data_IF_739784640438
#
_entry.id   IF_739784640438
#
_cell.length_a   1.000
_cell.length_b   1.000
_cell.length_c   1.000
_cell.angle_alpha   90.00
_cell.angle_beta   90.00
_cell.angle_gamma   90.00
#
_symmetry.space_group_name_H-M   'P 1'
#
loop_
_entity.id
_entity.type
_entity.pdbx_description
1 polymer ?
#
# COMPACT_ATOMS: atom_id res chain seq x y z
N UNK A 1 14.65 -31.71 19.33
CA UNK A 1 13.66 -30.58 18.59
C UNK A 1 12.93 -29.31 19.61
N UNK A 2 13.30 -28.38 19.75
CA UNK A 2 12.71 -27.09 20.50
C UNK A 2 11.19 -27.52 20.09
N UNK A 3 10.13 -27.04 21.31
CA UNK A 3 9.10 -26.86 20.62
C UNK A 3 8.29 -25.42 19.94
N UNK A 4 8.00 -25.25 18.99
CA UNK A 4 7.70 -24.62 18.27
C UNK A 4 5.81 -23.99 18.39
N UNK A 5 6.16 -22.68 19.03
CA UNK A 5 4.26 -22.43 19.67
C UNK A 5 4.50 -21.41 18.48
N UNK A 6 3.34 -21.31 17.51
CA UNK A 6 2.54 -19.95 16.58
C UNK A 6 1.63 -19.10 17.78
N UNK A 7 2.52 -17.80 17.78
CA UNK A 7 2.15 -16.89 18.75
C UNK A 7 1.57 -15.71 17.76
N UNK A 8 0.62 -15.38 17.59
CA UNK A 8 0.26 -14.22 16.55
C UNK A 8 -1.32 -14.40 15.74
N UNK A 9 -2.06 -13.42 15.61
CA UNK A 9 -3.13 -13.70 14.21
C UNK A 9 -2.48 -13.98 13.08
N UNK A 10 -3.15 -14.06 12.35
CA UNK A 10 -2.96 -14.50 10.83
C UNK A 10 -3.41 -13.52 10.05
N UNK A 11 -2.99 -13.06 9.12
CA UNK A 11 -3.33 -12.32 8.34
C UNK A 11 -4.39 -13.15 7.59
N UNK A 12 -5.35 -12.14 7.37
CA UNK A 12 -6.72 -13.25 6.52
C UNK A 12 -6.72 -12.82 5.04
N UNK A 13 -6.05 -11.59 4.88
CA UNK A 13 -6.04 -10.32 3.45
C UNK A 13 -4.37 -10.73 2.75
N UNK A 14 -3.26 -10.42 3.57
CA UNK A 14 -2.04 -10.45 3.26
C UNK A 14 -1.51 -11.71 3.16
N UNK A 15 -0.83 -12.37 1.93
CA UNK A 15 -0.33 -13.17 1.61
C UNK A 15 1.46 -13.36 1.16
N UNK A 16 1.94 -11.77 1.58
CA UNK A 16 3.60 -11.95 1.17
C UNK A 16 4.11 -11.14 2.04
N UNK A 17 5.61 -10.85 1.62
CA UNK A 17 6.40 -10.34 2.71
C UNK A 17 6.60 -8.84 2.91
N UNK A 18 7.16 -8.34 3.78
CA UNK A 18 7.99 -6.64 3.41
C UNK A 18 8.69 -6.39 2.26
N UNK A 19 7.88 -5.41 1.85
CA UNK A 19 9.13 -5.13 0.84
C UNK A 19 10.49 -4.59 1.45
N UNK A 20 10.40 -3.87 2.49
CA UNK A 20 11.60 -3.07 3.37
C UNK A 20 12.35 -4.45 3.44
N UNK A 21 12.23 -5.33 3.69
CA UNK A 21 12.92 -7.10 4.28
C UNK A 21 13.39 -7.73 2.44
N UNK A 22 12.33 -7.33 1.67
CA UNK A 22 12.91 -8.02 0.66
C UNK A 22 13.95 -6.79 -0.35
N UNK A 23 14.06 -5.76 -0.08
CA UNK A 23 14.56 -4.75 -0.36
C UNK A 23 16.30 -4.76 0.28
N UNK A 24 16.07 -5.16 1.66
CA UNK A 24 17.31 -5.11 2.45
C UNK A 24 17.82 -5.92 1.93
N UNK A 25 17.03 -7.18 1.68
CA UNK A 25 18.21 -8.63 1.60
C UNK A 25 19.00 -8.29 -0.25
N UNK A 26 18.53 -7.61 -0.71
CA UNK A 26 19.04 -7.89 -1.75
C UNK A 26 20.30 -6.39 -2.09
N UNK A 27 20.92 -7.14 -3.61
CA UNK A 27 21.99 -5.77 -3.73
C UNK A 27 21.81 -4.90 -4.10
N UNK A 28 22.14 -3.30 -3.83
CA UNK A 28 21.84 -2.34 -4.51
C UNK A 28 20.33 -1.77 -4.02
N UNK A 29 19.93 -2.59 -3.44
CA UNK A 29 18.36 -2.34 -2.69
C UNK A 29 17.47 -3.11 -3.84
N UNK A 30 17.89 -4.01 -4.34
CA UNK A 30 17.24 -3.85 -5.55
C UNK A 30 16.88 -3.64 -6.63
N UNK A 31 17.45 -2.42 -7.38
CA UNK A 31 17.28 -1.54 -7.76
C UNK A 31 17.36 -2.41 -9.43
N UNK A 32 16.41 -2.46 -10.57
CA UNK A 32 15.88 -3.33 -11.79
C UNK A 32 14.77 -4.45 -10.99
N UNK A 33 14.88 -4.86 -10.28
CA UNK A 33 14.34 -6.03 -9.85
C UNK A 33 12.73 -5.57 -9.85
N UNK A 34 11.94 -6.55 -10.23
CA UNK A 34 10.29 -6.78 -10.31
C UNK A 34 9.88 -7.56 -9.10
N UNK A 35 8.95 -6.42 -8.52
CA UNK A 35 8.46 -7.19 -7.29
C UNK A 35 6.95 -7.12 -7.81
N UNK A 36 6.08 -8.22 -7.34
CA UNK A 36 4.88 -8.13 -7.49
C UNK A 36 3.99 -8.41 -6.15
N UNK A 37 2.59 -7.58 -6.37
CA UNK A 37 1.70 -7.23 -5.30
C UNK A 37 0.78 -7.92 -5.35
N UNK A 38 0.76 -9.19 -4.16
CA UNK A 38 -0.21 -10.38 -4.29
C UNK A 38 -1.91 -9.87 -4.53
N UNK A 39 -2.29 -9.18 -3.91
CA UNK A 39 -3.42 -8.71 -3.49
C UNK A 39 -4.12 -8.08 -5.15
N UNK A 40 -2.95 -7.32 -5.84
CA UNK A 40 -3.44 -6.83 -7.12
C UNK A 40 -3.19 -7.75 -8.19
N UNK A 41 -2.56 -8.72 -8.20
CA UNK A 41 -2.13 -9.81 -9.07
C UNK A 41 -3.05 -10.51 -8.97
N UNK A 42 -3.98 -11.34 -8.02
CA UNK A 42 -5.15 -11.99 -7.60
C UNK A 42 -6.06 -11.17 -7.78
N UNK A 43 -6.47 -9.70 -8.07
CA UNK A 43 -7.63 -8.79 -8.22
C UNK A 43 -8.12 -9.00 -9.73
N UNK A 44 -6.47 -8.39 -10.53
CA UNK A 44 -6.86 -8.81 -11.96
C UNK A 44 -5.91 -9.81 -13.10
N UNK A 45 -6.34 -10.35 -13.84
CA UNK A 45 -5.67 -11.16 -15.25
C UNK A 45 -5.20 -10.49 -15.27
N UNK A 46 -5.04 -9.65 -15.44
CA UNK A 46 -3.79 -8.29 -16.53
C UNK A 46 -2.38 -8.43 -15.88
N UNK A 47 -1.13 -8.24 -16.44
CA UNK A 47 -0.04 -8.40 -15.86
C UNK A 47 0.15 -6.88 -14.99
N UNK A 48 -0.15 -7.02 -13.40
CA UNK A 48 0.24 -6.41 -12.59
C UNK A 48 1.68 -6.47 -11.74
N UNK A 49 2.33 -5.39 -11.83
CA UNK A 49 3.97 -5.24 -11.14
C UNK A 49 4.71 -4.21 -11.20
N UNK A 50 5.75 -3.78 -10.25
CA UNK A 50 6.79 -3.02 -10.02
C UNK A 50 7.81 -3.09 -10.44
N UNK A 51 8.89 -2.39 -11.15
CA UNK A 51 10.30 -2.10 -11.59
C UNK A 51 10.84 -1.45 -10.47
N UNK A 52 11.58 -1.86 -9.25
CA UNK A 52 12.66 -0.73 -8.66
C UNK A 52 13.14 0.01 -9.53
N UNK A 53 13.34 1.11 -8.73
CA UNK A 53 14.28 1.82 -9.43
C UNK A 53 15.27 2.86 -8.23
N UNK A 54 14.42 3.11 -7.22
CA UNK A 54 15.32 3.70 -5.51
C UNK A 54 14.34 2.97 -4.76
N UNK A 55 15.17 2.76 -3.87
CA UNK A 55 14.45 2.31 -2.37
C UNK A 55 15.38 2.79 -1.25
N UNK A 56 14.74 3.57 -0.09
CA UNK A 56 15.27 3.96 0.56
C UNK A 56 14.29 3.86 1.76
N UNK A 57 15.44 3.39 2.94
CA UNK A 57 14.86 2.88 4.51
C UNK A 57 14.26 4.28 5.20
N UNK A 58 13.15 3.77 5.96
CA UNK A 58 12.96 5.01 6.60
C UNK A 58 13.60 5.14 8.07
N UNK A 59 14.76 5.78 8.22
CA UNK A 59 15.71 5.44 9.59
C UNK A 59 15.08 6.41 10.71
N UNK A 60 13.82 6.73 10.71
CA UNK A 60 13.07 7.38 11.74
C UNK A 60 12.00 6.35 12.45
N UNK A 61 12.29 4.75 11.65
CA UNK A 61 10.93 4.07 12.01
C UNK A 61 11.51 2.41 12.80
N UNK A 62 11.64 2.53 14.05
CA UNK A 62 11.91 1.31 14.68
C UNK A 62 11.48 0.25 14.41
N UNK A 63 10.64 -0.04 14.02
CA UNK A 63 9.93 -1.38 13.17
C UNK A 63 10.76 -2.01 12.25
N UNK A 64 11.51 -1.24 11.67
CA UNK A 64 12.60 -1.48 9.98
C UNK A 64 11.21 -2.14 8.69
N UNK A 65 9.99 -1.69 8.98
CA UNK A 65 8.69 -2.01 7.74
C UNK A 65 9.31 -1.19 7.12
N UNK A 66 8.71 0.46 7.22
CA UNK A 66 8.66 1.00 5.90
C UNK A 66 9.40 1.47 5.13
N UNK A 67 9.43 1.61 4.24
CA UNK A 67 10.11 2.04 3.40
C UNK A 67 9.83 3.20 2.20
N UNK A 68 10.74 4.02 1.65
CA UNK A 68 10.14 4.99 0.58
C UNK A 68 10.75 3.90 -0.63
N UNK A 69 9.73 3.98 -1.23
CA UNK A 69 10.27 3.18 -2.49
C UNK A 69 9.93 3.98 -3.92
N UNK A 70 10.46 4.18 -4.63
CA UNK A 70 9.85 5.00 -6.10
C UNK A 70 9.93 3.55 -7.12
N UNK A 71 9.04 3.15 -8.05
CA UNK A 71 9.03 2.47 -8.96
C UNK A 71 8.45 2.63 -10.35
N UNK A 72 8.81 2.11 -11.31
CA UNK A 72 7.48 1.94 -12.38
C UNK A 72 6.72 1.07 -11.89
N UNK A 73 5.24 1.92 -12.32
CA UNK A 73 4.18 0.56 -12.11
C UNK A 73 3.82 0.56 -13.35
N UNK A 74 3.65 -0.77 -13.40
CA UNK A 74 2.72 -1.56 -14.34
C UNK A 74 1.61 -1.97 -14.20
N UNK A 75 0.23 -1.17 -14.65
CA UNK A 75 -1.13 -1.49 -13.80
C UNK A 75 -1.53 -2.07 -15.39
N UNK A 76 -2.12 -3.27 -14.84
CA UNK A 76 -3.21 -4.40 -16.28
C UNK A 76 -2.99 -3.85 -17.49
N UNK A 77 -1.46 -4.70 -17.35
CA UNK A 77 -0.71 -3.99 -19.08
C UNK A 77 -0.39 -2.89 -19.04
N UNK A 78 -0.51 -1.64 -18.53
CA UNK A 78 -0.33 -0.15 -19.29
C UNK A 78 0.76 0.22 -17.94
N UNK A 79 1.46 0.92 -18.49
CA UNK A 79 2.83 1.42 -18.07
C UNK A 79 2.59 2.97 -17.33
N UNK A 80 2.09 3.21 -16.00
CA UNK A 80 1.68 3.95 -15.15
C UNK A 80 2.82 5.26 -15.09
N UNK A 81 3.81 4.57 -15.74
CA UNK A 81 5.33 5.71 -15.15
C UNK A 81 5.74 5.69 -14.13
N UNK A 82 6.57 6.27 -13.51
CA UNK A 82 7.80 6.34 -12.33
C UNK A 82 7.39 7.33 -11.01
N UNK A 83 6.40 6.77 -9.95
CA UNK A 83 6.41 7.77 -8.66
C UNK A 83 6.76 6.85 -7.74
N UNK A 84 6.47 7.26 -6.72
CA UNK A 84 6.63 6.89 -5.17
C UNK A 84 5.56 6.18 -5.25
N UNK A 85 5.44 4.75 -4.58
CA UNK A 85 4.72 3.92 -4.51
C UNK A 85 3.97 3.95 -3.02
N UNK A 86 3.12 3.55 -3.06
CA UNK A 86 2.01 4.12 -1.39
C UNK A 86 1.79 2.33 -0.93
N UNK A 87 1.73 2.03 0.33
CA UNK A 87 1.51 0.96 1.27
C UNK A 87 3.02 0.09 1.08
N UNK A 88 3.70 0.53 0.96
CA UNK A 88 4.76 -0.37 1.05
C UNK A 88 4.96 -1.08 2.37
N UNK A 89 4.65 -0.49 3.24
CA UNK A 89 4.54 -1.62 4.54
C UNK A 89 3.48 -2.57 4.63
N UNK A 90 2.72 -2.70 3.33
CA UNK A 90 1.62 -3.78 3.96
C UNK A 90 2.51 -5.07 3.34
N UNK A 91 2.18 -6.31 4.18
CA UNK A 91 2.98 -7.29 3.79
C UNK A 91 2.35 -8.25 2.76
N UNK A 92 2.59 -7.75 1.67
CA UNK A 92 1.39 -8.56 0.88
C UNK A 92 2.55 -7.94 -0.77
N UNK A 93 4.19 -8.04 -0.67
CA UNK A 93 5.16 -7.57 -2.13
C UNK A 93 5.57 -9.74 -2.43
N UNK A 94 6.02 -9.66 -3.21
CA UNK A 94 6.83 -10.98 -3.42
C UNK A 94 7.92 -10.38 -4.39
N UNK A 95 8.86 -10.74 -4.31
CA UNK A 95 9.96 -10.28 -5.13
C UNK A 95 10.02 -11.65 -6.76
N UNK A 96 9.76 -11.24 -7.56
CA UNK A 96 9.59 -11.96 -8.40
C UNK A 96 10.88 -12.70 -9.07
N UNK A 97 10.70 -14.01 -9.56
CA UNK A 97 11.73 -14.92 -10.37
C UNK A 97 12.16 -13.93 -11.49
N UNK A 98 13.45 -14.35 -11.90
CA UNK A 98 14.04 -13.54 -13.44
C UNK A 98 13.13 -13.63 -14.35
N UNK A 99 12.82 -14.85 -14.68
CA UNK A 99 12.13 -15.66 -15.28
C UNK A 99 10.65 -14.97 -15.46
N UNK A 100 10.15 -15.22 -14.24
CA UNK A 100 9.16 -14.46 -14.33
C UNK A 100 8.82 -12.91 -14.78
N UNK A 101 9.75 -12.56 -13.90
CA UNK A 101 9.92 -11.30 -14.33
C UNK A 101 10.08 -10.67 -16.22
N UNK A 102 10.79 -11.64 -16.71
CA UNK A 102 10.93 -11.54 -18.15
C UNK A 102 9.77 -11.60 -18.83
N UNK A 103 8.80 -12.71 -18.56
CA UNK A 103 7.70 -13.22 -18.93
C UNK A 103 6.85 -11.93 -18.41
N UNK A 104 6.43 -10.99 -17.32
CA UNK A 104 5.59 -10.01 -16.89
C UNK A 104 6.28 -8.63 -17.75
N UNK A 105 7.46 -8.88 -18.12
CA UNK A 105 7.99 -7.44 -19.03
C UNK A 105 7.26 -7.66 -20.41
N UNK A 106 7.89 -9.01 -21.38
CA UNK A 106 6.87 -9.12 -22.29
C UNK A 106 5.70 -9.45 -22.63
N UNK A 107 4.76 -9.71 -21.30
CA UNK A 107 3.61 -9.70 -21.67
C UNK A 107 3.17 -8.48 -20.91
N UNK A 108 3.85 -7.34 -20.77
CA UNK A 108 3.46 -5.95 -20.46
C UNK A 108 3.68 -5.35 -21.75
N UNK A 109 4.84 -5.54 -22.64
CA UNK A 109 5.05 -4.70 -24.25
C UNK A 109 3.85 -4.90 -25.07
N UNK A 110 3.02 -6.03 -24.93
CA UNK A 110 2.36 -6.75 -25.95
C UNK A 110 1.04 -5.79 -25.01
N UNK A 111 0.55 -5.16 -26.13
CA UNK A 111 -0.54 -4.06 -26.47
C UNK A 111 -2.00 -4.87 -26.41
N UNK A 112 -2.14 -6.14 -26.60
CA UNK A 112 -3.48 -7.14 -26.65
C UNK A 112 -3.36 -7.34 -24.83
N UNK A 113 -2.52 -7.72 -24.52
CA UNK A 113 -2.81 -7.84 -22.90
C UNK A 113 -3.07 -7.20 -21.56
N UNK A 114 -2.92 -5.54 -22.42
CA UNK A 114 -3.48 -4.59 -21.75
C UNK A 114 -5.39 -4.41 -21.96
N UNK A 115 -5.59 -3.91 -20.69
CA UNK A 115 -6.80 -3.71 -20.38
C UNK A 115 -7.74 -3.06 -21.88
N UNK A 116 -8.98 -3.09 -21.99
CA UNK A 116 -9.53 -2.62 -22.96
C UNK A 116 -10.17 -1.00 -22.07
N UNK A 117 -10.08 0.37 -23.36
CA UNK A 117 -10.21 1.19 -22.85
C UNK A 117 -11.66 1.38 -22.93
N UNK A 118 -12.74 0.90 -21.33
CA UNK A 118 -13.82 1.09 -21.82
C UNK A 118 -14.48 2.64 -21.61
N UNK A 119 -15.04 3.16 -22.34
CA UNK A 119 -15.75 4.94 -22.72
C UNK A 119 -16.61 4.71 -21.34
N UNK A 120 -16.45 5.65 -20.20
CA UNK A 120 -17.05 6.00 -18.89
C UNK A 120 -17.80 6.95 -19.09
N UNK A 121 -18.98 7.55 -19.26
CA UNK A 121 -19.84 8.25 -19.33
C UNK A 121 -19.68 9.59 -18.18
N UNK A 122 -18.49 10.33 -18.23
CA UNK A 122 -18.08 11.45 -16.67
C UNK A 122 -19.07 12.65 -16.35
N UNK A 123 -20.20 11.80 -16.65
CA UNK A 123 -21.70 12.81 -16.82
C UNK A 123 -22.57 11.49 -15.96
N UNK A 124 -23.10 12.73 -14.38
CA UNK A 124 -23.81 11.71 -13.62
C UNK A 124 -25.20 12.72 -13.44
N UNK A 125 -26.53 11.96 -12.96
CA UNK A 125 -27.36 13.06 -12.86
C UNK A 125 -27.07 13.63 -11.50
N UNK A 126 -27.42 15.27 -11.12
CA UNK A 126 -27.38 16.28 -10.26
C UNK A 126 -28.12 15.99 -9.16
N UNK A 127 -27.96 15.45 -8.10
CA UNK A 127 -29.22 15.52 -6.51
C UNK A 127 -30.36 16.67 -7.23
N UNK A 128 -31.41 15.84 -7.17
CA UNK A 128 -32.90 17.03 -7.27
C UNK A 128 -32.92 18.47 -6.43
N UNK A 129 -32.35 18.00 -5.14
CA UNK A 129 -31.89 19.44 -4.24
C UNK A 129 -31.24 20.00 -5.09
N UNK A 130 -29.78 19.98 -5.41
CA UNK A 130 -28.68 20.71 -5.72
C UNK A 130 -29.68 21.45 -7.08
N UNK A 131 -29.66 20.62 -7.90
CA UNK A 131 -30.34 21.21 -8.83
C UNK A 131 -31.39 22.42 -8.77
N UNK A 132 -32.49 22.46 -7.75
CA UNK A 132 -33.18 23.54 -7.21
C UNK A 132 -32.50 24.18 -6.87
N UNK A 133 -31.44 24.01 -5.62
CA UNK A 133 -31.02 24.83 -5.37
C UNK A 133 -30.32 26.22 -6.07
N UNK A 134 -29.73 25.39 -7.19
CA UNK A 134 -28.37 26.08 -8.36
C UNK A 134 -29.61 27.19 -9.19
N UNK A 135 -30.76 26.26 -9.38
CA UNK A 135 -31.81 27.19 -10.18
C UNK A 135 -32.19 28.41 -9.72
N UNK A 136 -32.14 28.26 -8.25
CA UNK A 136 -33.15 29.50 -7.44
C UNK A 136 -32.28 30.29 -6.82
N UNK A 137 -30.95 30.27 -6.70
CA UNK A 137 -29.87 31.13 -6.26
C UNK A 137 -29.18 31.91 -7.35
N UNK A 138 -29.57 31.54 -9.19
CA UNK A 138 -29.30 32.17 -10.55
C UNK A 138 -27.44 32.07 -10.54
N UNK A 139 -27.43 31.09 -9.98
CA UNK A 139 -25.87 30.40 -10.12
C UNK A 139 -25.55 30.10 -11.16
N UNK A 140 -25.90 29.72 -12.30
CA UNK A 140 -26.14 29.52 -13.85
C UNK A 140 -26.70 30.34 -14.80
N UNK A 141 -26.35 31.31 -15.29
CA UNK A 141 -26.38 32.12 -16.24
C UNK A 141 -28.15 31.77 -17.74
N UNK A 142 -28.64 32.43 -17.27
CA UNK A 142 -29.84 32.33 -18.06
C UNK A 142 -29.70 31.89 -19.45
N UNK A 143 -29.11 32.34 -20.42
CA UNK A 143 -28.55 31.93 -21.19
C UNK A 143 -28.17 30.16 -21.80
N UNK A 144 -27.11 29.58 -20.52
CA UNK A 144 -26.90 28.95 -20.85
C UNK A 144 -28.01 27.42 -20.72
N UNK A 145 -28.98 27.92 -19.55
CA UNK A 145 -30.44 27.42 -19.28
C UNK A 145 -31.15 27.28 -20.63
N UNK A 146 -31.22 28.02 -21.22
CA UNK A 146 -32.19 28.44 -22.58
C UNK A 146 -31.51 27.25 -23.65
N UNK A 147 -30.08 27.49 -23.56
CA UNK A 147 -29.35 26.56 -24.45
C UNK A 147 -29.51 24.82 -23.70
N UNK A 148 -29.41 25.06 -22.25
CA UNK A 148 -29.39 23.49 -22.24
C UNK A 148 -31.47 23.03 -22.65
N UNK A 149 -32.81 23.69 -22.08
CA UNK A 149 -33.69 23.44 -22.33
C UNK A 149 -33.65 23.13 -24.36
N UNK A 150 -32.82 23.87 -24.79
CA UNK A 150 -33.40 23.82 -26.16
C UNK A 150 -32.50 22.53 -26.66
N UNK A 151 -31.47 22.57 -26.23
CA UNK A 151 -30.96 21.07 -26.77
C UNK A 151 -31.62 19.83 -25.94
N UNK A 152 -32.49 20.07 -24.84
CA UNK A 152 -33.04 18.79 -24.33
C UNK A 152 -34.34 18.43 -25.46
N UNK A 153 -34.69 19.13 -25.86
CA UNK A 153 -35.74 19.52 -27.15
C UNK A 153 -35.62 18.89 -28.19
N UNK A 154 -33.85 18.99 -28.53
CA UNK A 154 -33.80 19.40 -30.25
C UNK A 154 -33.61 17.37 -30.91
N UNK A 155 -32.83 16.30 -29.57
CA UNK A 155 -32.34 15.67 -30.45
C UNK A 155 -31.38 15.44 -31.19
N UNK A 156 -30.60 15.99 -31.18
CA UNK A 156 -29.21 16.21 -32.23
C UNK A 156 -27.88 16.11 -31.43
N UNK A 157 -27.28 15.46 -32.79
CA UNK A 157 -25.60 14.71 -32.19
C UNK A 157 -24.95 16.01 -31.95
N UNK A 158 -25.27 16.82 -31.23
CA UNK A 158 -24.28 17.89 -30.78
C UNK A 158 -23.73 17.63 -29.42
N UNK A 159 -22.79 17.30 -28.97
CA UNK A 159 -21.89 17.10 -27.66
C UNK A 159 -21.78 18.38 -27.18
N UNK A 160 -22.92 18.22 -26.12
CA UNK A 160 -22.94 19.69 -25.44
C UNK A 160 -21.62 20.05 -24.29
N UNK A 161 -21.73 21.34 -24.27
CA UNK A 161 -20.35 22.21 -23.37
C UNK A 161 -20.51 21.27 -21.98
N UNK A 162 -19.44 21.78 -21.63
CA UNK A 162 -19.38 21.70 -19.85
C UNK A 162 -20.75 22.46 -19.20
N UNK A 163 -20.81 23.52 -19.32
CA UNK A 163 -21.44 24.51 -18.68
C UNK A 163 -23.20 24.10 -18.70
N UNK A 164 -23.18 23.59 -20.60
CA UNK A 164 -25.06 23.26 -20.56
C UNK A 164 -24.95 21.94 -20.37
N UNK A 165 -24.23 20.73 -20.20
CA UNK A 165 -24.33 19.61 -19.39
C UNK A 165 -24.81 19.78 -17.75
N UNK A 166 -23.96 20.96 -17.27
CA UNK A 166 -25.02 21.37 -15.48
C UNK A 166 -25.72 21.96 -15.88
N UNK A 167 -26.42 23.05 -16.58
CA UNK A 167 -27.71 23.53 -17.05
C UNK A 167 -28.78 22.26 -17.14
N UNK A 168 -28.40 21.50 -18.06
CA UNK A 168 -29.23 19.95 -17.87
C UNK A 168 -29.10 19.61 -16.80
N UNK A 169 -28.49 20.00 -15.73
CA UNK A 169 -29.13 18.70 -14.60
C UNK A 169 -28.21 17.60 -14.70
N UNK A 170 -26.86 17.39 -15.06
CA UNK A 170 -25.71 16.58 -15.17
C UNK A 170 -24.63 17.17 -14.51
N UNK A 171 -24.51 16.70 -13.51
CA UNK A 171 -23.27 16.96 -12.78
C UNK A 171 -22.19 15.95 -13.81
N UNK A 172 -20.94 16.81 -13.84
CA UNK A 172 -19.70 16.72 -14.67
C UNK A 172 -18.95 16.40 -13.09
N UNK A 173 -19.05 14.80 -13.25
CA UNK A 173 -17.80 13.67 -12.46
C UNK A 173 -16.48 14.08 -13.77
N UNK A 174 -15.99 15.14 -12.71
CA UNK A 174 -14.45 16.18 -13.14
C UNK A 174 -14.00 14.10 -12.07
N UNK A 175 -13.03 13.65 -13.81
CA UNK A 175 -11.77 12.96 -13.20
C UNK A 175 -11.23 13.56 -12.30
N UNK A 176 -10.97 13.55 -11.25
CA UNK A 176 -9.99 13.65 -10.31
C UNK A 176 -8.55 12.51 -10.65
N UNK A 177 -7.98 13.33 -12.00
CA UNK A 177 -7.18 12.28 -12.41
C UNK A 177 -5.51 12.78 -11.31
N UNK A 178 -5.75 11.77 -9.98
CA UNK A 178 -4.47 11.49 -9.63
C UNK A 178 -3.02 12.70 -9.01
N UNK A 179 -4.16 13.67 -8.05
CA UNK A 179 -2.88 14.53 -8.14
C UNK A 179 -2.03 13.66 -6.91
N UNK A 180 -0.73 13.35 -7.19
CA UNK A 180 0.37 13.18 -6.48
C UNK A 180 1.04 13.80 -5.57
N UNK A 181 -0.11 15.42 -5.11
CA UNK A 181 0.39 16.36 -4.08
C UNK A 181 -1.33 16.08 -2.86
N UNK A 182 -2.53 15.66 -3.56
CA UNK A 182 -3.54 15.75 -2.78
C UNK A 182 -3.64 15.07 -2.14
N UNK A 183 -2.76 14.03 -1.20
CA UNK A 183 -2.45 13.41 0.19
C UNK A 183 -1.65 13.23 0.87
N UNK A 184 -1.77 14.64 1.69
CA UNK A 184 -0.53 14.61 2.58
C UNK A 184 -1.17 13.51 4.06
N UNK A 185 -0.69 12.53 3.69
CA UNK A 185 -0.49 11.49 5.02
C UNK A 185 -0.33 12.51 6.45
N UNK A 186 -0.67 13.07 6.80
CA UNK A 186 0.30 13.53 8.25
C UNK A 186 1.54 12.84 8.61
N UNK A 187 2.60 13.35 8.94
CA UNK A 187 3.72 12.85 9.41
C UNK A 187 3.93 12.45 10.58
N UNK A 188 3.09 12.71 11.02
CA UNK A 188 2.47 12.13 12.72
C UNK A 188 1.42 10.90 12.37
N UNK A 189 1.46 10.04 13.20
CA UNK A 189 0.02 9.15 12.79
C UNK A 189 -0.98 9.84 13.96
N UNK A 190 -2.17 9.14 13.21
CA UNK A 190 -3.37 9.88 14.66
C UNK A 190 -3.11 8.97 16.17
N UNK A 191 -3.64 9.68 16.64
CA UNK A 191 -3.71 8.47 18.45
C UNK A 191 -4.41 7.30 18.54
N UNK A 192 -5.34 7.31 17.31
CA UNK A 192 -5.86 5.64 17.18
C UNK A 192 -4.64 5.05 17.16
N UNK A 193 -4.19 5.48 16.19
CA UNK A 193 -3.38 4.71 15.39
C UNK A 193 -1.69 4.31 16.29
N UNK A 194 -1.57 5.03 16.87
CA UNK A 194 -0.63 5.34 17.90
C UNK A 194 -0.62 4.33 18.87
N UNK A 195 -2.25 4.22 19.42
CA UNK A 195 -2.74 2.99 20.56
C UNK A 195 -3.17 1.54 19.95
N UNK A 196 -2.61 1.61 18.54
CA UNK A 196 -2.48 0.12 17.65
C UNK A 196 -1.17 -0.30 17.51
N UNK A 197 -0.18 0.30 17.78
CA UNK A 197 1.38 0.08 17.40
C UNK A 197 1.85 -0.52 18.99
N UNK A 198 2.39 -1.96 18.61
CA UNK A 198 3.17 -2.33 19.88
C UNK A 198 4.85 -2.36 19.24
N UNK A 199 5.42 -1.81 20.70
CA UNK A 199 5.31 -1.30 21.62
C UNK A 199 4.87 0.24 21.10
N UNK A 200 4.44 0.94 22.83
CA UNK A 200 4.43 2.34 22.36
C UNK A 200 4.91 2.96 21.84
N UNK A 201 4.63 4.30 21.16
CA UNK A 201 5.00 5.26 20.43
C UNK A 201 5.84 6.05 21.19
N UNK A 202 5.89 6.02 22.05
CA UNK A 202 6.83 6.55 23.36
C UNK A 202 7.48 6.24 24.08
N UNK A 203 8.52 5.09 23.31
CA UNK A 203 9.69 4.70 23.78
C UNK A 203 11.34 5.30 23.93
N UNK A 204 11.42 6.11 25.02
CA UNK A 204 12.63 6.70 25.25
C UNK A 204 13.91 6.10 24.63
N UNK A 205 14.41 6.77 24.24
CA UNK A 205 15.92 7.20 23.86
C UNK A 205 16.46 8.15 24.92
N UNK A 206 17.60 7.22 25.76
CA UNK A 206 18.22 8.06 26.65
C UNK A 206 19.57 8.37 25.66
N UNK A 207 20.17 9.41 25.85
CA UNK A 207 21.21 9.79 25.28
C UNK A 207 21.66 9.26 23.96
N UNK A 208 20.78 9.41 23.03
CA UNK A 208 20.69 9.07 21.36
C UNK A 208 21.50 7.49 21.04
N UNK A 209 21.72 6.49 21.91
CA UNK A 209 22.19 5.23 21.80
C UNK A 209 20.97 4.23 21.76
N UNK A 210 21.03 3.52 20.97
CA UNK A 210 19.84 2.60 20.98
C UNK A 210 20.71 1.71 21.47
N UNK A 211 20.48 1.45 22.56
CA UNK A 211 20.89 -0.25 23.91
C UNK A 211 19.85 -1.00 23.58
N UNK A 212 20.69 -1.83 22.88
CA UNK A 212 19.59 -3.46 22.81
C UNK A 212 19.48 -3.96 24.06
N UNK A 213 17.79 -4.01 23.99
CA UNK A 213 17.79 -5.14 25.57
C UNK A 213 18.67 -6.37 25.67
N UNK A 214 19.04 -6.72 27.20
CA UNK A 214 19.81 -7.95 26.96
C UNK A 214 18.94 -9.01 27.03
N UNK A 215 19.69 -9.30 25.95
CA UNK A 215 18.85 -10.57 25.22
C UNK A 215 19.56 -12.15 26.16
N UNK A 216 19.49 -12.76 27.19
CA UNK A 216 19.91 -13.22 28.33
C UNK A 216 18.50 -13.98 28.24
N UNK A 217 17.48 -14.32 27.72
CA UNK A 217 16.19 -14.96 27.70
C UNK A 217 16.43 -16.45 27.47
N UNK A 218 15.63 -17.18 28.23
CA UNK A 218 15.15 -18.58 27.68
C UNK A 218 14.37 -18.91 26.55
N UNK A 219 14.22 -17.66 25.95
CA UNK A 219 12.76 -17.91 25.56
C UNK A 219 13.04 -16.63 24.16
N UNK A 220 12.88 -17.01 22.76
CA UNK A 220 13.16 -15.68 21.61
C UNK A 220 11.98 -16.17 20.64
N UNK A 221 11.81 -14.96 20.48
CA UNK A 221 10.65 -14.41 19.64
C UNK A 221 11.18 -14.26 17.54
N UNK A 222 11.24 -15.27 17.04
CA UNK A 222 11.40 -15.29 15.59
C UNK A 222 10.44 -14.98 15.00
N UNK A 223 10.47 -13.87 14.11
CA UNK A 223 9.32 -13.37 13.43
C UNK A 223 9.42 -13.84 12.23
N UNK A 224 7.73 -14.64 11.53
CA UNK A 224 7.80 -15.61 10.55
C UNK A 224 8.17 -14.41 9.45
N UNK A 225 8.67 -14.92 8.22
CA UNK A 225 9.50 -14.17 7.28
C UNK A 225 8.11 -14.35 6.14
N UNK A 226 6.93 -14.84 6.10
CA UNK A 226 5.77 -15.70 5.39
C UNK A 226 4.86 -14.92 5.61
N UNK A 227 4.54 -14.26 7.03
CA UNK A 227 3.28 -13.93 8.01
C UNK A 227 3.80 -13.21 9.20
N UNK A 228 3.33 -11.82 8.54
CA UNK A 228 3.72 -10.41 9.75
C UNK A 228 2.81 -10.88 10.49
N UNK A 229 3.13 -10.01 12.40
CA UNK A 229 2.41 -10.18 13.06
C UNK A 229 2.60 -11.45 13.79
N UNK A 230 3.44 -12.83 13.23
CA UNK A 230 3.26 -13.57 13.46
C UNK A 230 4.90 -14.16 14.62
N UNK A 231 4.60 -14.59 15.72
CA UNK A 231 5.82 -15.30 16.26
C UNK A 231 5.90 -16.53 16.47
N UNK A 232 7.26 -17.04 16.01
CA UNK A 232 7.92 -18.12 16.35
C UNK A 232 8.31 -17.98 17.61
N UNK A 233 7.72 -18.69 18.96
CA UNK A 233 8.26 -18.68 20.42
C UNK A 233 9.11 -19.71 20.31
N UNK A 234 10.41 -19.73 20.20
CA UNK A 234 11.19 -21.08 20.23
C UNK A 234 11.51 -20.53 22.05
N UNK A 235 11.04 -21.94 23.01
CA UNK A 235 11.56 -22.08 24.12
C UNK A 235 12.99 -23.08 24.09
N UNK A 236 14.23 -22.18 24.75
CA UNK A 236 15.45 -22.81 24.97
C UNK A 236 15.41 -23.52 26.16
N UNK A 237 15.44 -24.98 26.29
CA UNK A 237 15.88 -25.77 27.42
C UNK A 237 16.97 -25.25 28.34
N UNK A 238 16.22 -24.71 29.19
CA UNK A 238 17.81 -24.29 30.64
C UNK A 238 18.47 -25.13 30.86
N UNK A 239 19.89 -24.53 30.52
CA UNK A 239 20.96 -25.49 30.88
C UNK A 239 20.92 -25.57 31.92
N UNK A 240 20.38 -26.38 33.22
CA UNK A 240 20.22 -26.75 34.57
C UNK A 240 21.61 -26.69 34.91
N UNK A 241 22.11 -25.88 35.57
CA UNK A 241 23.22 -25.23 36.67
C UNK A 241 23.73 -26.73 37.36
N UNK A 242 24.24 -27.59 36.32
CA UNK A 242 25.05 -28.70 37.41
C UNK A 242 26.14 -28.33 37.87
N UNK A 243 26.19 -27.14 38.80
CA UNK A 243 27.02 -26.89 39.77
C UNK A 243 26.89 -27.63 41.13
N UNK A 244 27.43 -28.88 41.05
CA UNK A 244 27.74 -29.77 41.90
C UNK A 244 28.02 -28.75 43.14
N UNK A 245 27.35 -28.76 44.32
CA UNK A 245 28.01 -28.71 45.58
C UNK A 245 29.32 -29.43 45.78
N UNK A 246 30.47 -29.07 45.96
CA UNK A 246 31.77 -29.89 46.57
C UNK A 246 31.33 -30.06 48.00
N UNK A 247 30.88 -31.54 48.00
CA UNK A 247 30.81 -31.55 49.70
C UNK A 247 31.94 -31.03 50.79
N UNK A 248 31.90 -30.46 51.44
CA UNK A 248 32.46 -30.26 52.80
C UNK A 248 32.58 -31.53 53.35
N UNK A 249 33.60 -32.07 53.21
CA UNK A 249 33.82 -33.39 54.74
C UNK A 249 34.20 -32.43 55.84
N UNK A 250 33.45 -32.77 57.12
CA UNK A 250 33.65 -32.64 58.30
C UNK A 250 34.90 -33.65 58.85
N UNK A 251 35.60 -32.35 59.49
CA UNK A 251 37.07 -32.96 60.59
C UNK A 251 36.86 -32.10 61.76
#
# INVERSE_FOLDING_TARGET
>A
MPPIQYVGRHSEHFFGKYLSEIVRNLKNRGQGRVVIKETEAAKYPEPCFYVIERASPVMSDKSHVRCRLWARRICRGRDLGTGQILHTHEPDWRLAHPEEAERLLRAASDPKNAVTDTTVRCVAPMPPLLAVYLRRRGLLPDETRRKADAAASASSDHALTADEKEAAGLLLLTKLPWDPELFQVPIVPSEEEQGRIHPPYTYTSRDDLFTKPDVSGDKYYIRRSDTPGLYWKVILEQKSSSLKKATKSPD
#
